data_IF_241723320072
#
_entry.id   IF_241723320072
#
_cell.length_a   1.000
_cell.length_b   1.000
_cell.length_c   1.000
_cell.angle_alpha   90.00
_cell.angle_beta   90.00
_cell.angle_gamma   90.00
#
_symmetry.space_group_name_H-M   'P 1'
#
loop_
_entity.id
_entity.type
_entity.pdbx_description
1 polymer ?
#
# COMPACT_ATOMS: atom_id res chain seq x y z
N UNK A 1 36.39 -33.30 -50.25
CA UNK A 1 35.22 -32.40 -50.20
C UNK A 1 34.64 -32.19 -49.17
N UNK A 2 34.26 -31.00 -48.39
CA UNK A 2 33.61 -30.83 -47.08
C UNK A 2 32.17 -30.19 -47.03
N UNK A 3 31.87 -31.64 -46.20
CA UNK A 3 30.65 -31.60 -45.48
C UNK A 3 30.07 -30.44 -44.87
N UNK A 4 29.57 -29.21 -44.59
CA UNK A 4 29.14 -28.31 -43.74
C UNK A 4 27.85 -29.09 -43.72
N UNK A 5 27.91 -29.63 -41.54
CA UNK A 5 26.58 -29.94 -41.08
C UNK A 5 26.11 -28.69 -40.35
N UNK A 6 24.98 -28.24 -40.99
CA UNK A 6 24.09 -27.12 -40.00
C UNK A 6 23.23 -27.76 -39.13
N UNK A 7 23.92 -27.05 -37.80
CA UNK A 7 23.19 -27.10 -36.82
C UNK A 7 21.65 -25.98 -36.51
N UNK A 8 20.96 -26.75 -36.80
CA UNK A 8 19.52 -26.14 -36.56
C UNK A 8 19.32 -25.61 -34.63
N UNK A 9 19.51 -25.12 -34.39
CA UNK A 9 19.33 -24.65 -32.93
C UNK A 9 17.63 -23.92 -33.23
N UNK A 10 17.08 -25.28 -32.59
CA UNK A 10 15.87 -24.96 -32.22
C UNK A 10 15.72 -24.48 -30.99
N UNK A 11 15.44 -22.69 -30.72
CA UNK A 11 15.17 -22.16 -29.34
C UNK A 11 13.60 -22.29 -28.84
N UNK A 12 13.44 -22.91 -28.16
CA UNK A 12 12.24 -23.52 -26.82
C UNK A 12 11.95 -22.36 -26.59
N UNK A 13 11.49 -21.00 -27.37
CA UNK A 13 10.74 -19.90 -26.27
C UNK A 13 9.93 -20.33 -25.28
N UNK A 14 10.14 -20.64 -23.65
CA UNK A 14 9.17 -20.98 -23.00
C UNK A 14 8.08 -19.69 -22.57
N UNK A 15 7.34 -19.89 -23.28
CA UNK A 15 6.09 -18.71 -23.10
C UNK A 15 5.17 -18.59 -21.54
N UNK A 16 6.37 -18.18 -20.68
CA UNK A 16 5.58 -18.03 -19.40
C UNK A 16 4.43 -17.33 -19.34
N UNK A 17 3.78 -18.30 -18.81
CA UNK A 17 2.08 -18.19 -18.84
C UNK A 17 2.08 -16.55 -18.09
N UNK A 18 1.95 -15.33 -18.71
CA UNK A 18 1.54 -14.10 -17.87
C UNK A 18 0.88 -13.87 -17.16
N UNK A 19 1.02 -13.76 -15.91
CA UNK A 19 -0.34 -13.38 -14.80
C UNK A 19 -1.25 -12.41 -15.04
N UNK A 20 -2.08 -12.91 -15.49
CA UNK A 20 -3.16 -12.33 -15.93
C UNK A 20 -4.13 -11.44 -14.68
N UNK A 21 -3.89 -10.75 -14.85
CA UNK A 21 -4.88 -9.09 -14.42
C UNK A 21 -4.06 -8.54 -13.26
N UNK A 22 -3.04 -8.48 -12.86
CA UNK A 22 -2.36 -7.85 -11.63
C UNK A 22 -2.45 -6.46 -12.14
N UNK A 23 -3.74 -6.05 -11.64
CA UNK A 23 -3.60 -4.40 -11.21
C UNK A 23 -2.75 -3.92 -10.67
N UNK A 24 -1.75 -2.45 -11.62
CA UNK A 24 -0.78 -2.20 -10.45
C UNK A 24 -1.11 -1.39 -9.15
N UNK A 25 -0.46 -1.90 -8.05
CA UNK A 25 -0.38 -1.19 -7.07
C UNK A 25 -0.62 0.18 -6.81
N UNK A 26 -1.39 0.98 -6.32
CA UNK A 26 -1.81 2.26 -5.61
C UNK A 26 -0.42 3.39 -5.64
N UNK A 27 0.20 2.45 -4.47
CA UNK A 27 1.43 2.84 -3.91
C UNK A 27 2.00 1.33 -3.96
N UNK A 28 3.49 1.34 -3.59
CA UNK A 28 4.26 0.86 -2.75
C UNK A 28 4.34 0.67 -1.41
N UNK A 29 3.52 0.19 -0.79
CA UNK A 29 3.56 0.52 0.59
C UNK A 29 4.61 0.41 1.60
N UNK A 30 5.71 -0.49 1.36
CA UNK A 30 6.88 -0.31 1.86
C UNK A 30 7.96 0.63 1.31
N UNK A 31 7.89 1.13 0.22
CA UNK A 31 8.66 2.01 0.59
C UNK A 31 8.20 3.59 0.56
N UNK A 32 7.27 3.87 1.21
CA UNK A 32 6.24 4.90 1.45
C UNK A 32 6.88 4.85 3.00
N UNK A 33 6.99 3.89 4.05
CA UNK A 33 7.28 4.09 5.17
C UNK A 33 8.73 4.54 5.55
N UNK A 34 9.14 5.38 7.04
CA UNK A 34 10.47 5.75 6.80
C UNK A 34 11.50 6.42 6.00
N UNK A 35 9.97 7.17 5.07
CA UNK A 35 10.87 8.15 4.06
C UNK A 35 10.97 9.76 4.81
N UNK A 36 11.96 10.45 3.58
CA UNK A 36 11.88 11.97 3.86
C UNK A 36 10.78 12.53 3.33
N UNK A 37 9.57 13.79 3.57
CA UNK A 37 8.96 14.43 3.37
C UNK A 37 9.39 14.72 1.42
N UNK A 38 10.65 14.87 1.48
CA UNK A 38 11.22 15.24 -0.46
C UNK A 38 10.81 13.59 -1.17
N UNK A 39 11.33 12.80 -0.64
CA UNK A 39 11.05 11.29 -1.46
C UNK A 39 9.98 10.84 -1.18
N UNK A 40 9.08 11.33 -0.60
CA UNK A 40 7.61 10.59 -0.44
C UNK A 40 6.46 11.51 -1.78
N UNK A 41 7.08 13.47 -1.77
CA UNK A 41 6.91 13.86 -3.18
C UNK A 41 7.41 14.04 -4.41
N UNK A 42 8.79 12.98 -4.30
CA UNK A 42 9.29 12.75 -5.40
C UNK A 42 8.13 11.82 -5.98
N UNK A 43 8.03 10.87 -5.07
CA UNK A 43 6.69 9.40 -5.37
C UNK A 43 5.63 9.55 -5.64
N UNK A 44 4.74 10.64 -4.87
CA UNK A 44 3.57 11.02 -4.61
C UNK A 44 2.94 12.04 -5.71
N UNK A 45 3.75 13.07 -5.77
CA UNK A 45 3.55 14.37 -6.70
C UNK A 45 3.68 15.40 -5.69
N UNK A 46 3.26 16.46 -5.81
CA UNK A 46 3.10 17.70 -4.63
C UNK A 46 1.53 17.10 -3.77
N UNK A 47 1.47 17.05 -2.71
CA UNK A 47 0.65 17.50 -1.68
C UNK A 47 -0.81 18.00 -2.05
N UNK A 48 -2.03 17.52 -2.07
CA UNK A 48 -3.16 18.77 -2.20
C UNK A 48 -3.14 19.49 -0.70
N UNK A 49 -2.76 19.10 0.68
CA UNK A 49 -2.89 19.61 1.73
C UNK A 49 -1.80 19.25 2.55
N UNK A 50 -0.83 19.67 3.95
CA UNK A 50 -0.05 19.49 4.68
C UNK A 50 -0.33 20.89 6.00
N UNK A 51 -0.44 19.94 6.80
CA UNK A 51 -1.37 20.36 8.17
C UNK A 51 -0.09 20.22 9.28
N UNK A 52 0.41 20.99 9.93
CA UNK A 52 1.03 20.98 11.12
C UNK A 52 0.27 20.20 12.21
N UNK A 53 1.14 19.17 12.78
CA UNK A 53 0.05 18.22 13.97
C UNK A 53 0.57 18.60 15.26
N UNK A 54 0.18 19.20 16.19
CA UNK A 54 0.87 19.84 17.52
C UNK A 54 1.15 18.82 18.74
N UNK A 55 1.92 18.37 19.39
CA UNK A 55 2.39 17.39 19.92
C UNK A 55 0.95 16.96 21.10
N UNK A 56 0.42 16.05 21.26
CA UNK A 56 -0.07 15.37 22.13
C UNK A 56 -1.75 14.77 21.44
N UNK A 57 -1.70 14.63 20.36
CA UNK A 57 -2.42 14.55 19.22
C UNK A 57 -2.36 13.34 19.43
N UNK A 58 -3.29 12.32 19.02
CA UNK A 58 -3.65 10.93 19.61
C UNK A 58 -2.72 9.98 17.97
N UNK A 59 -2.80 10.20 17.04
CA UNK A 59 -2.24 9.64 15.93
C UNK A 59 -0.66 10.02 15.54
N UNK A 60 0.14 11.66 16.56
CA UNK A 60 1.15 12.31 16.69
C UNK A 60 1.38 12.86 17.90
N UNK A 61 1.40 11.56 19.03
CA UNK A 61 1.80 12.07 19.95
C UNK A 61 2.82 13.28 20.76
N UNK A 62 3.94 13.09 19.51
CA UNK A 62 5.28 13.74 19.50
C UNK A 62 4.96 14.92 18.83
N UNK A 63 4.15 15.40 18.42
CA UNK A 63 3.35 15.86 16.98
C UNK A 63 4.00 15.83 15.57
N UNK A 64 3.94 16.67 14.63
CA UNK A 64 4.70 16.09 13.17
C UNK A 64 3.75 16.93 12.47
N UNK A 65 3.88 16.43 11.11
CA UNK A 65 3.39 16.90 9.94
C UNK A 65 1.97 16.00 9.60
N UNK A 66 1.13 15.86 9.07
CA UNK A 66 0.63 15.26 7.89
C UNK A 66 0.25 16.10 6.73
N UNK A 67 0.45 15.08 5.63
CA UNK A 67 0.23 15.53 4.24
C UNK A 67 -0.51 14.42 3.31
N UNK A 68 -1.02 15.62 2.93
CA UNK A 68 -2.43 14.38 2.08
C UNK A 68 -2.35 14.53 0.64
N UNK A 69 -2.22 13.80 -0.01
CA UNK A 69 -2.17 13.52 -1.66
C UNK A 69 -3.11 13.06 -1.99
N UNK A 70 -3.45 12.99 -3.34
CA UNK A 70 -4.90 12.73 -4.34
C UNK A 70 -4.60 11.69 -5.34
N UNK A 71 -4.68 10.65 -5.87
CA UNK A 71 -4.39 10.07 -7.48
C UNK A 71 -5.15 8.82 -7.28
N UNK A 72 -5.77 8.55 -8.66
CA UNK A 72 -6.26 7.04 -8.85
C UNK A 72 -7.69 7.06 -7.98
N UNK A 73 -8.22 7.73 -7.96
CA UNK A 73 -9.50 8.05 -7.07
C UNK A 73 -9.02 7.48 -5.92
N UNK A 74 -8.42 7.64 -5.15
CA UNK A 74 -7.84 7.34 -3.55
C UNK A 74 -7.16 8.44 -2.88
N UNK A 75 -7.39 9.00 -1.71
CA UNK A 75 -6.72 10.01 -0.75
C UNK A 75 -5.62 9.52 -0.02
N UNK A 76 -4.76 9.54 -0.27
CA UNK A 76 -3.02 9.37 0.71
C UNK A 76 -2.57 9.96 1.77
N UNK A 77 -2.85 9.67 3.10
CA UNK A 77 -2.35 10.44 4.49
C UNK A 77 -1.56 9.76 4.89
N UNK A 78 -0.64 10.84 4.85
CA UNK A 78 0.77 10.46 5.63
C UNK A 78 1.23 10.74 6.40
N UNK A 79 1.51 10.87 7.25
CA UNK A 79 1.69 11.52 8.62
C UNK A 79 3.53 11.28 9.15
N UNK A 80 4.37 12.47 9.30
CA UNK A 80 5.61 12.65 9.43
C UNK A 80 5.98 13.41 10.91
N UNK A 81 6.69 12.03 11.27
CA UNK A 81 7.57 12.50 13.18
C UNK A 81 8.74 12.67 12.55
N UNK A 82 9.77 13.75 13.08
CA UNK A 82 10.86 13.86 12.90
C UNK A 82 11.93 13.53 11.56
N UNK A 83 10.70 14.24 10.23
CA UNK A 83 10.75 14.50 9.16
C UNK A 83 11.20 13.55 8.22
N UNK A 84 10.11 12.06 9.46
CA UNK A 84 9.97 10.97 8.37
C UNK A 84 8.71 9.94 8.45
N UNK A 85 8.15 9.69 7.80
CA UNK A 85 7.05 9.14 7.13
C UNK A 85 6.19 7.53 8.21
N UNK A 86 6.05 7.75 9.15
CA UNK A 86 5.29 6.83 10.36
C UNK A 86 4.19 5.86 10.29
N UNK A 87 3.50 6.75 9.65
CA UNK A 87 1.67 6.39 9.22
C UNK A 87 1.38 6.51 7.62
N UNK A 88 0.48 5.73 6.93
CA UNK A 88 0.04 5.71 5.45
C UNK A 88 -0.96 5.38 5.49
N UNK A 89 -2.37 6.01 5.18
CA UNK A 89 -3.79 5.71 5.12
C UNK A 89 -4.13 6.00 3.74
N UNK A 90 -4.42 4.91 3.41
CA UNK A 90 -5.20 4.72 2.15
C UNK A 90 -6.50 4.67 2.06
N UNK A 91 -7.15 5.36 1.50
CA UNK A 91 -8.30 5.76 1.77
C UNK A 91 -9.62 5.59 0.27
N UNK A 92 -10.02 4.76 0.47
CA UNK A 92 -10.87 4.80 -0.98
C UNK A 92 -12.68 5.13 -0.60
N UNK A 93 -12.34 6.67 -0.96
CA UNK A 93 -13.49 7.35 -0.85
C UNK A 93 -14.70 6.88 -2.12
N UNK A 94 -14.36 6.42 -3.45
CA UNK A 94 -15.56 5.98 -4.13
C UNK A 94 -15.57 4.14 -4.06
N UNK A 95 -16.99 3.87 -3.82
CA UNK A 95 -17.01 2.29 -3.66
C UNK A 95 -17.02 2.00 -4.74
N UNK A 96 -17.20 2.30 -5.97
CA UNK A 96 -17.26 1.63 -7.54
C UNK A 96 -15.64 0.84 -7.75
N UNK A 97 -14.64 2.07 -7.06
CA UNK A 97 -12.70 2.11 -7.07
C UNK A 97 -12.30 1.29 -6.19
N UNK A 98 -13.22 1.13 -5.48
CA UNK A 98 -12.91 0.53 -3.52
C UNK A 98 -12.27 -1.24 -3.96
N UNK A 99 -11.30 -1.46 -3.51
CA UNK A 99 -10.94 -3.44 -3.51
C UNK A 99 -12.26 -3.72 -2.72
N UNK A 100 -12.57 -5.18 -3.31
CA UNK A 100 -13.51 -5.50 -2.62
C UNK A 100 -13.37 -6.79 -1.53
N UNK A 101 -11.94 -7.14 -1.44
CA UNK A 101 -11.64 -7.79 -0.29
C UNK A 101 -10.45 -7.50 0.22
N UNK A 102 -10.24 -8.17 1.23
CA UNK A 102 -8.73 -7.87 2.22
C UNK A 102 -7.75 -7.85 1.98
N UNK A 103 -7.55 -9.35 0.62
CA UNK A 103 -6.52 -9.47 -0.06
C UNK A 103 -6.21 -8.76 -1.37
N UNK A 104 -7.08 -8.17 -2.07
CA UNK A 104 -7.08 -7.27 -3.33
C UNK A 104 -6.34 -5.70 -2.50
N UNK A 105 -6.69 -5.54 -1.06
CA UNK A 105 -6.92 -4.64 -0.49
C UNK A 105 -5.20 -4.45 -0.36
N UNK A 106 -4.54 -5.61 -0.19
CA UNK A 106 -3.13 -5.53 0.44
C UNK A 106 -2.25 -5.42 -0.83
N UNK A 107 -2.67 -6.12 -2.01
CA UNK A 107 -1.93 -6.20 -3.24
C UNK A 107 -2.39 -4.58 -3.69
N UNK A 108 -3.35 -3.63 -3.15
CA UNK A 108 -3.44 -2.54 -3.83
C UNK A 108 -1.88 -1.58 -2.78
N UNK A 109 -1.23 -1.79 -1.90
CA UNK A 109 -0.52 -1.27 -1.45
C UNK A 109 1.13 -2.18 -1.58
N UNK A 110 0.89 -2.76 -2.67
CA UNK A 110 2.49 -4.38 -2.80
C UNK A 110 3.04 -4.56 -1.55
N UNK A 111 1.72 -5.40 -0.54
CA UNK A 111 1.79 -6.12 0.81
C UNK A 111 0.91 -7.78 -0.18
N UNK A 112 2.20 -8.36 0.65
CA UNK A 112 1.57 -9.98 0.70
C UNK A 112 0.06 -9.86 1.11
N UNK A 113 -0.36 -11.23 0.32
CA UNK A 113 -2.20 -10.89 0.50
C UNK A 113 -2.20 -12.47 1.77
N UNK A 114 -1.23 -13.59 1.19
CA UNK A 114 -1.35 -15.09 2.12
C UNK A 114 -1.45 -14.74 3.46
N UNK A 115 -0.48 -13.82 4.53
CA UNK A 115 -0.17 -14.28 5.18
C UNK A 115 -2.08 -14.31 6.34
N UNK A 116 -1.97 -14.98 7.64
CA UNK A 116 -3.48 -14.94 8.27
C UNK A 116 -3.24 -13.08 9.00
N UNK A 117 -4.33 -12.82 9.11
CA UNK A 117 -4.15 -11.39 10.05
C UNK A 117 -3.96 -12.07 11.64
N UNK A 118 -3.30 -11.29 12.57
CA UNK A 118 -3.38 -11.77 13.98
C UNK A 118 -4.29 -11.28 14.79
N UNK A 119 -5.63 -10.41 14.22
CA UNK A 119 -6.63 -9.88 14.91
C UNK A 119 -8.09 -9.90 13.47
N UNK A 120 -8.97 -10.17 13.97
CA UNK A 120 -9.89 -10.66 13.47
C UNK A 120 -10.94 -9.95 13.57
N UNK A 121 -11.71 -8.68 13.33
CA UNK A 121 -12.73 -8.21 13.63
C UNK A 121 -14.22 -7.79 12.77
N UNK A 122 -15.05 -7.50 12.77
CA UNK A 122 -16.23 -7.81 12.32
C UNK A 122 -16.15 -7.34 10.61
N UNK A 123 -15.34 -5.41 11.05
CA UNK A 123 -15.49 -4.33 9.94
C UNK A 123 -13.47 -4.41 9.46
N UNK A 124 -12.72 -5.06 10.08
CA UNK A 124 -11.16 -4.67 9.89
C UNK A 124 -10.94 -6.11 10.15
N UNK A 125 -9.39 -6.37 9.48
CA UNK A 125 -8.33 -6.96 9.39
C UNK A 125 -6.83 -6.90 10.25
N UNK A 126 -6.25 -7.10 11.24
CA UNK A 126 -4.69 -6.41 11.58
C UNK A 126 -3.62 -7.35 10.98
N UNK A 127 -2.47 -6.88 10.93
CA UNK A 127 -0.97 -7.82 11.15
C UNK A 127 -0.32 -6.43 11.96
N UNK A 128 0.30 -7.34 12.56
CA UNK A 128 1.24 -6.85 13.85
C UNK A 128 2.55 -6.95 13.19
N UNK A 129 2.63 -7.67 12.14
CA UNK A 129 4.56 -7.41 11.41
C UNK A 129 3.86 -8.67 10.03
N UNK A 130 3.30 -7.35 9.26
CA UNK A 130 3.52 -7.56 7.54
C UNK A 130 4.60 -7.22 6.97
N UNK A 131 5.81 -7.40 7.02
CA UNK A 131 6.95 -6.76 6.18
C UNK A 131 7.42 -6.13 7.12
N UNK A 132 7.48 -6.37 8.15
CA UNK A 132 8.04 -5.47 9.11
C UNK A 132 7.02 -4.06 9.79
N UNK A 133 5.72 -3.94 9.26
CA UNK A 133 4.99 -2.86 9.55
C UNK A 133 3.46 -3.05 10.25
N UNK A 134 2.84 -2.92 10.57
CA UNK A 134 1.55 -2.86 11.80
C UNK A 134 0.23 -2.15 9.96
N UNK A 135 -0.28 -2.83 9.53
CA UNK A 135 -1.13 -2.94 8.87
C UNK A 135 -2.74 -3.40 9.34
N UNK A 136 -3.46 -2.38 9.13
CA UNK A 136 -5.16 -2.30 9.09
C UNK A 136 -5.94 -2.27 7.81
N UNK A 137 -6.67 -3.00 7.69
CA UNK A 137 -7.62 -3.20 6.39
C UNK A 137 -9.06 -3.19 7.14
N UNK A 138 -9.35 -1.84 6.78
CA UNK A 138 -11.09 -1.51 6.82
C UNK A 138 -11.79 -1.56 6.14
N UNK A 139 -13.19 -2.69 6.27
CA UNK A 139 -14.36 -2.54 5.06
C UNK A 139 -15.50 -1.38 5.55
N UNK A 140 -16.02 -0.64 4.67
CA UNK A 140 -16.72 -0.27 4.72
C UNK A 140 -18.13 -0.29 5.50
N UNK A 141 -18.39 0.40 6.91
CA UNK A 141 -19.17 0.23 7.81
C UNK A 141 -20.78 0.60 7.30
N UNK A 142 -21.90 0.16 7.00
CA UNK A 142 -22.33 -1.05 7.72
C UNK A 142 -22.36 -2.40 6.89
N UNK A 143 -21.83 -1.62 5.18
CA UNK A 143 -22.25 -2.83 4.55
C UNK A 143 -21.66 -3.64 4.19
N UNK A 144 -20.14 -3.74 4.41
CA UNK A 144 -19.03 -4.50 4.69
C UNK A 144 -18.49 -4.69 3.11
N UNK A 145 -19.39 -4.40 2.11
CA UNK A 145 -19.22 -4.55 0.30
C UNK A 145 -18.09 -4.14 -0.51
N UNK A 146 -17.00 -3.40 0.33
CA UNK A 146 -15.65 -3.06 -0.40
C UNK A 146 -14.50 -2.46 0.71
N UNK A 147 -14.09 -2.16 1.09
CA UNK A 147 -12.41 -1.21 1.76
C UNK A 147 -12.58 -0.48 1.26
N UNK A 148 -12.87 0.39 2.57
CA UNK A 148 -13.10 1.88 3.12
C UNK A 148 -11.66 2.66 2.89
N UNK A 149 -10.61 1.65 3.74
CA UNK A 149 -9.09 2.32 4.06
C UNK A 149 -7.98 0.82 4.23
N UNK A 150 -6.84 1.36 3.87
CA UNK A 150 -5.96 0.36 4.27
C UNK A 150 -4.77 1.54 5.65
N UNK A 151 -4.44 1.25 6.12
CA UNK A 151 -3.25 1.84 7.02
C UNK A 151 -2.29 0.95 7.30
N UNK A 152 -0.96 1.66 7.12
CA UNK A 152 0.44 1.25 7.35
C UNK A 152 1.06 1.89 8.62
N UNK A 153 1.59 1.72 9.25
CA UNK A 153 2.41 1.80 10.16
C UNK A 153 3.76 1.58 10.65
N UNK A 154 4.48 1.90 11.30
CA UNK A 154 5.72 1.39 11.94
C UNK A 154 5.70 1.05 13.41
N UNK A 155 4.56 2.27 13.79
CA UNK A 155 4.19 1.75 15.24
C UNK A 155 3.14 1.50 15.21
N UNK A 156 2.63 0.39 16.19
CA UNK A 156 1.22 -0.56 16.72
C UNK A 156 0.05 0.51 16.85
N UNK A 157 -1.06 -0.23 15.76
CA UNK A 157 -2.08 0.96 15.35
C UNK A 157 -2.90 0.49 16.93
N UNK A 158 -3.56 1.71 17.28
CA UNK A 158 -4.50 1.63 18.26
C UNK A 158 -6.14 0.71 18.26
#
# INVERSE_FOLDING_TARGET
MRGLAELLFLGLLAVVPGRAGATSPIIDGPTVLERSPAAIQASLGRPIRTKAVPPGDFQLPEGGTLRVYAGHGTRIDVDFEKERSTTVVVAFPDAATAPKTYEAALEAVNLPSGPRPDLVRRDSREWHNLEGYFVKVIAAYPTLDHIDAIILSVHPLP
#
